data_IF_069697656880
#
_entry.id   IF_069697656880
#
_cell.length_a   1.000
_cell.length_b   1.000
_cell.length_c   1.000
_cell.angle_alpha   90.00
_cell.angle_beta   90.00
_cell.angle_gamma   90.00
#
_symmetry.space_group_name_H-M   'P 1'
#
loop_
_entity.id
_entity.type
_entity.pdbx_description
1 polymer ?
#
# COMPACT_ATOMS: atom_id res chain seq x y z
N UNK A 1 2.22 -21.09 -7.66
CA UNK A 1 3.32 -19.39 -7.64
C UNK A 1 3.70 -19.08 -8.73
N UNK A 2 2.99 -17.97 -8.97
CA UNK A 2 3.74 -16.82 -9.74
C UNK A 2 5.02 -16.34 -9.54
N UNK A 3 5.99 -16.50 -10.54
CA UNK A 3 7.70 -15.81 -10.31
C UNK A 3 7.37 -14.55 -10.08
N UNK A 4 7.98 -14.42 -8.86
CA UNK A 4 8.40 -13.15 -8.77
C UNK A 4 9.29 -12.40 -9.51
N UNK A 5 8.83 -10.92 -10.32
CA UNK A 5 9.87 -10.56 -11.08
C UNK A 5 11.24 -10.00 -10.38
N UNK A 6 12.12 -10.26 -11.76
CA UNK A 6 13.91 -9.33 -11.35
C UNK A 6 13.64 -7.99 -10.72
N UNK A 7 14.43 -7.45 -9.89
CA UNK A 7 14.36 -6.29 -9.77
C UNK A 7 14.55 -5.28 -10.94
N UNK A 8 15.60 -5.72 -11.52
CA UNK A 8 15.64 -4.69 -12.55
C UNK A 8 14.20 -4.98 -13.60
N UNK A 9 13.62 -5.38 -13.84
CA UNK A 9 12.02 -5.24 -14.08
C UNK A 9 10.92 -4.45 -13.63
N UNK A 10 11.30 -4.60 -12.12
CA UNK A 10 10.69 -3.98 -11.18
C UNK A 10 11.15 -2.29 -11.15
N UNK A 11 12.30 -2.25 -11.39
CA UNK A 11 12.92 -0.79 -11.50
C UNK A 11 13.85 -0.63 -12.34
N UNK A 12 13.04 -0.62 -13.95
CA UNK A 12 13.97 -0.37 -15.04
C UNK A 12 14.47 0.78 -15.43
N UNK A 13 15.73 1.14 -16.22
CA UNK A 13 16.36 2.45 -16.29
C UNK A 13 15.38 3.59 -17.01
N UNK A 14 14.58 3.03 -17.56
CA UNK A 14 13.65 4.14 -18.54
C UNK A 14 12.54 4.68 -17.68
N UNK A 15 12.23 4.22 -16.29
CA UNK A 15 11.63 5.11 -15.43
C UNK A 15 12.13 6.16 -15.29
N UNK A 16 13.22 6.16 -14.96
CA UNK A 16 13.65 8.07 -14.79
C UNK A 16 13.36 8.44 -16.05
N UNK A 17 13.01 7.94 -17.35
CA UNK A 17 12.59 8.71 -18.60
C UNK A 17 11.28 9.15 -18.14
N UNK A 18 10.29 8.22 -17.99
CA UNK A 18 8.88 8.54 -17.23
C UNK A 18 8.96 9.65 -16.49
N UNK A 19 9.72 9.59 -15.25
CA UNK A 19 9.70 10.42 -14.46
C UNK A 19 10.07 12.14 -14.68
N UNK A 20 11.01 11.68 -15.52
CA UNK A 20 11.84 13.12 -16.15
C UNK A 20 10.67 13.83 -17.12
N UNK A 21 9.92 12.47 -17.79
CA UNK A 21 8.34 13.52 -18.98
C UNK A 21 7.49 13.79 -18.01
N UNK A 22 7.30 13.27 -16.88
CA UNK A 22 6.54 13.68 -15.55
C UNK A 22 6.47 14.85 -15.23
N UNK A 23 7.66 15.03 -15.18
CA UNK A 23 8.30 16.83 -14.32
C UNK A 23 8.22 17.81 -15.14
N UNK A 24 8.40 17.57 -16.71
CA UNK A 24 8.07 18.55 -17.83
C UNK A 24 6.19 18.75 -18.04
N UNK A 25 5.53 17.56 -17.66
CA UNK A 25 4.32 18.01 -18.30
C UNK A 25 3.74 18.82 -16.73
N UNK A 26 4.01 18.71 -15.72
CA UNK A 26 3.40 19.11 -14.20
C UNK A 26 4.27 20.63 -14.26
N UNK A 27 5.15 21.16 -15.02
CA UNK A 27 5.84 22.26 -14.70
C UNK A 27 6.90 22.25 -13.85
N UNK A 28 7.26 21.12 -13.07
CA UNK A 28 8.45 20.84 -12.24
C UNK A 28 9.55 21.20 -12.77
N UNK A 29 10.81 21.79 -12.28
CA UNK A 29 12.15 21.37 -12.27
C UNK A 29 12.34 20.41 -12.05
N UNK A 30 12.61 19.81 -11.00
CA UNK A 30 13.10 18.57 -10.33
C UNK A 30 12.04 18.24 -9.67
N UNK A 31 12.07 16.89 -9.54
CA UNK A 31 12.04 15.59 -8.17
C UNK A 31 13.39 16.12 -6.85
N UNK A 32 13.32 15.79 -5.49
CA UNK A 32 14.04 15.62 -4.27
C UNK A 32 13.16 14.71 -3.51
N UNK A 33 13.67 13.50 -3.68
CA UNK A 33 13.02 12.15 -3.33
C UNK A 33 14.15 11.73 -2.13
N UNK A 34 13.76 11.72 -1.27
CA UNK A 34 14.16 11.04 0.37
C UNK A 34 13.78 9.28 0.51
N UNK A 35 14.35 8.59 1.43
CA UNK A 35 13.59 7.56 2.28
C UNK A 35 12.41 7.25 1.61
N UNK A 36 11.96 6.52 1.01
CA UNK A 36 10.49 5.75 1.22
C UNK A 36 10.37 5.23 -0.75
N UNK A 37 8.66 5.26 -0.54
CA UNK A 37 8.12 4.81 -1.89
C UNK A 37 8.77 5.21 -2.83
N UNK A 38 8.63 6.42 -3.11
CA UNK A 38 9.08 7.29 -4.10
C UNK A 38 10.38 7.38 -4.40
N UNK A 39 11.35 7.36 -3.59
CA UNK A 39 12.92 6.89 -3.76
C UNK A 39 13.09 5.49 -4.37
N UNK A 40 12.21 4.47 -3.66
CA UNK A 40 12.44 2.78 -4.28
C UNK A 40 11.97 2.95 -5.44
N UNK A 41 10.51 3.42 -5.90
CA UNK A 41 9.62 3.78 -7.43
C UNK A 41 10.73 3.86 -8.09
N UNK A 42 11.63 4.78 -8.39
CA UNK A 42 12.65 5.43 -8.94
C UNK A 42 13.73 4.78 -9.39
N UNK A 43 14.39 4.52 -7.98
CA UNK A 43 15.32 3.89 -8.16
C UNK A 43 15.84 2.34 -7.52
N UNK A 44 14.86 1.83 -7.41
CA UNK A 44 14.77 0.18 -6.40
C UNK A 44 15.72 0.53 -5.49
N UNK A 45 16.13 1.50 -4.81
CA UNK A 45 17.12 1.90 -3.38
C UNK A 45 16.43 2.02 -2.17
N UNK A 46 16.16 1.06 -1.51
CA UNK A 46 15.42 1.07 -0.22
C UNK A 46 16.31 1.35 1.00
N UNK A 47 16.69 2.68 1.25
CA UNK A 47 17.15 3.39 1.45
C UNK A 47 16.56 3.56 2.86
N UNK A 48 17.52 3.50 4.36
CA UNK A 48 17.04 3.47 5.37
C UNK A 48 17.00 5.26 5.75
N UNK A 49 15.40 5.04 6.43
CA UNK A 49 15.19 6.53 6.99
C UNK A 49 16.18 7.00 8.25
N UNK A 50 16.82 8.22 8.02
CA UNK A 50 17.06 8.78 8.91
C UNK A 50 17.69 9.98 9.11
N UNK A 51 18.03 10.68 10.24
CA UNK A 51 18.54 12.08 10.37
C UNK A 51 19.48 12.66 9.09
N UNK A 52 20.08 11.78 8.39
CA UNK A 52 21.46 12.31 7.47
C UNK A 52 20.59 12.19 6.08
N UNK A 53 20.73 13.10 5.49
CA UNK A 53 20.15 13.54 3.89
C UNK A 53 21.05 12.36 3.12
N UNK A 54 19.73 11.29 2.71
CA UNK A 54 19.56 10.68 1.41
C UNK A 54 18.47 11.02 0.43
N UNK A 55 19.20 11.70 -0.85
CA UNK A 55 18.22 12.09 -1.96
C UNK A 55 18.75 11.84 -3.10
N UNK A 56 17.67 11.40 -3.93
CA UNK A 56 17.37 11.49 -5.59
C UNK A 56 17.09 12.45 -5.65
N UNK A 57 17.78 13.58 -6.98
CA UNK A 57 17.37 14.47 -7.32
C UNK A 57 17.16 13.93 -8.71
N UNK A 58 16.25 14.32 -9.31
CA UNK A 58 15.64 14.16 -10.94
C UNK A 58 15.36 15.73 -11.52
N UNK A 59 16.05 15.94 -12.21
CA UNK A 59 15.47 17.27 -12.72
C UNK A 59 15.30 17.06 -14.31
N UNK A 60 14.28 18.00 -15.05
CA UNK A 60 13.85 17.82 -16.51
C UNK A 60 15.25 18.22 -17.09
N UNK A 61 15.98 19.11 -16.68
CA UNK A 61 17.02 19.38 -18.11
C UNK A 61 18.65 18.74 -17.98
N UNK A 62 18.80 18.11 -16.80
CA UNK A 62 19.98 17.48 -15.75
C UNK A 62 20.09 15.63 -16.04
N UNK A 63 21.30 15.56 -15.56
CA UNK A 63 21.28 13.74 -15.33
C UNK A 63 20.80 13.93 -13.87
N UNK A 64 20.29 12.85 -13.19
CA UNK A 64 19.65 11.82 -12.04
C UNK A 64 20.83 11.97 -11.34
N UNK A 65 20.90 12.41 -9.88
CA UNK A 65 21.76 12.59 -9.20
C UNK A 65 21.40 11.89 -7.82
N UNK A 66 22.32 10.75 -6.93
CA UNK A 66 21.94 10.16 -5.82
C UNK A 66 22.70 10.73 -4.98
N UNK A 67 22.48 11.56 -4.30
CA UNK A 67 23.33 11.97 -2.82
C UNK A 67 23.38 10.96 -1.52
N UNK A 68 24.08 10.78 -1.01
CA UNK A 68 24.12 9.88 0.27
C UNK A 68 25.07 10.18 0.92
N UNK A 69 24.39 9.35 2.28
CA UNK A 69 25.78 9.45 3.59
C UNK A 69 27.26 8.82 2.71
N UNK A 70 28.48 9.52 3.14
CA UNK A 70 29.76 8.81 3.24
C UNK A 70 29.31 7.07 3.03
N UNK A 71 28.93 6.96 4.55
CA UNK A 71 28.73 5.40 4.96
C UNK A 71 27.67 4.40 4.19
N UNK A 72 26.65 5.17 3.61
CA UNK A 72 25.98 4.28 2.93
C UNK A 72 26.05 4.59 1.36
N UNK A 73 27.16 5.16 0.84
CA UNK A 73 27.83 5.15 -0.84
C UNK A 73 27.83 3.30 -1.07
N UNK A 74 28.44 2.51 -0.40
CA UNK A 74 28.68 1.25 -0.79
C UNK A 74 27.13 0.54 -1.04
N UNK A 75 26.28 0.75 -0.01
CA UNK A 75 24.86 0.24 -0.06
C UNK A 75 24.58 0.59 -1.30
N UNK A 76 24.33 2.06 -1.87
CA UNK A 76 23.26 2.50 -2.72
C UNK A 76 24.03 2.34 -4.37
N UNK A 77 25.34 1.82 -4.15
CA UNK A 77 26.11 1.41 -5.52
C UNK A 77 25.72 -0.27 -5.69
N UNK A 78 25.86 -0.67 -4.34
CA UNK A 78 25.26 -2.15 -5.02
C UNK A 78 23.62 -2.44 -4.93
N UNK A 79 22.67 -1.24 -4.91
CA UNK A 79 21.27 -1.30 -4.86
C UNK A 79 21.03 -1.49 -7.10
N UNK A 80 19.66 -1.47 -6.55
CA UNK A 80 19.62 -1.44 -8.44
C UNK A 80 19.54 -0.23 -8.94
N UNK A 81 19.87 1.01 -7.72
CA UNK A 81 20.20 2.68 -7.99
C UNK A 81 21.45 2.33 -9.40
N UNK A 82 22.31 1.25 -8.66
CA UNK A 82 23.84 1.06 -8.81
C UNK A 82 24.14 0.70 -10.52
N UNK A 83 22.70 0.29 -11.23
CA UNK A 83 22.99 -0.15 -12.56
C UNK A 83 21.77 1.15 -13.22
N UNK A 84 21.32 1.92 -12.62
CA UNK A 84 20.36 2.87 -13.87
C UNK A 84 21.44 3.84 -14.60
N UNK A 85 22.68 4.15 -14.46
CA UNK A 85 23.51 4.75 -14.85
C UNK A 85 22.71 6.29 -14.29
N UNK A 86 22.70 6.54 -12.83
CA UNK A 86 23.03 7.90 -12.24
C UNK A 86 24.02 7.96 -11.53
N UNK A 87 24.58 9.72 -11.38
CA UNK A 87 25.46 9.59 -10.94
C UNK A 87 25.34 9.19 -8.96
N UNK A 88 26.00 9.00 -8.38
CA UNK A 88 25.99 8.72 -6.89
C UNK A 88 27.20 9.11 -6.56
N UNK A 89 26.90 10.16 -5.49
CA UNK A 89 27.29 10.91 -4.66
C UNK A 89 27.30 11.00 -3.25
N UNK A 90 28.42 10.49 -2.90
CA UNK A 90 28.82 10.17 -1.32
C UNK A 90 29.10 11.91 -0.66
N UNK A 91 28.68 12.27 0.45
CA UNK A 91 28.69 13.02 1.00
C UNK A 91 29.39 12.82 2.85
N UNK A 92 30.45 13.80 3.24
CA UNK A 92 31.18 13.40 5.05
C UNK A 92 30.35 14.18 5.40
N UNK A 93 30.12 13.63 7.16
CA UNK A 93 29.88 14.32 7.97
C UNK A 93 30.18 15.88 8.37
N UNK A 94 31.17 16.35 7.90
CA UNK A 94 31.07 17.79 7.89
C UNK A 94 31.04 18.37 6.71
N UNK A 95 29.88 18.25 5.55
CA UNK A 95 29.68 18.67 4.47
C UNK A 95 28.04 18.76 4.73
N UNK A 96 28.04 19.98 3.86
CA UNK A 96 26.02 20.43 4.09
C UNK A 96 25.85 19.90 2.68
N UNK A 97 24.81 18.55 3.08
CA UNK A 97 24.35 17.74 1.42
C UNK A 97 23.04 18.35 1.08
N UNK A 98 22.17 19.45 1.99
CA UNK A 98 21.58 20.51 1.19
C UNK A 98 22.27 21.47 0.23
N UNK A 99 23.09 21.96 0.20
CA UNK A 99 24.18 22.47 -0.33
C UNK A 99 24.73 22.08 -1.48
N UNK A 100 24.99 20.78 -1.30
CA UNK A 100 25.00 19.41 -2.43
C UNK A 100 24.22 19.65 -3.39
N UNK A 101 22.91 19.65 -3.15
CA UNK A 101 21.44 19.44 -4.09
C UNK A 101 21.11 20.80 -4.51
N UNK A 102 21.49 21.67 -3.61
CA UNK A 102 20.83 23.32 -4.50
C UNK A 102 22.35 23.61 -5.63
N UNK A 103 23.59 23.15 -5.15
CA UNK A 103 24.54 23.58 -6.03
C UNK A 103 23.72 23.00 -7.50
N UNK A 104 23.57 21.08 -7.44
CA UNK A 104 23.66 20.92 -8.76
C UNK A 104 22.09 21.65 -9.41
N UNK A 105 21.27 21.83 -8.55
CA UNK A 105 20.15 22.37 -9.06
C UNK A 105 20.25 23.45 -9.74
N UNK A 106 21.00 24.53 -9.29
CA UNK A 106 21.20 25.74 -9.46
C UNK A 106 20.23 26.58 -9.28
N UNK A 107 19.28 27.37 -10.01
CA UNK A 107 18.23 28.35 -9.50
C UNK A 107 17.08 27.71 -10.41
N UNK A 108 16.50 27.29 -9.68
CA UNK A 108 14.87 26.75 -10.07
C UNK A 108 14.13 27.40 -9.49
N UNK A 109 12.36 26.94 -10.49
CA UNK A 109 12.00 27.93 -10.06
C UNK A 109 10.41 27.09 -9.16
N UNK A 110 10.28 25.49 -9.36
CA UNK A 110 9.95 24.80 -8.49
C UNK A 110 10.02 23.70 -8.34
N UNK A 111 10.03 23.17 -7.31
CA UNK A 111 10.36 21.57 -7.23
C UNK A 111 9.45 20.57 -6.42
N UNK A 112 9.68 19.14 -6.91
CA UNK A 112 8.38 18.28 -5.73
C UNK A 112 8.97 17.57 -4.52
N UNK A 113 8.87 17.76 -3.88
CA UNK A 113 9.48 16.83 -2.62
C UNK A 113 8.92 15.51 -2.15
N UNK A 114 9.66 14.85 -2.08
CA UNK A 114 8.83 13.68 -1.45
C UNK A 114 7.44 13.85 -0.51
N UNK A 115 6.28 13.14 -0.43
CA UNK A 115 4.85 13.81 0.56
C UNK A 115 5.12 13.33 1.58
N UNK A 116 6.26 12.11 2.26
CA UNK A 116 6.23 12.07 3.35
C UNK A 116 7.52 12.58 3.94
N UNK A 117 8.10 13.52 2.88
CA UNK A 117 9.80 13.86 3.67
C UNK A 117 9.69 14.74 4.70
N UNK A 118 10.61 14.39 5.62
CA UNK A 118 10.42 14.83 7.49
C UNK A 118 10.57 16.13 7.10
N UNK A 119 9.71 17.19 8.43
CA UNK A 119 9.73 18.58 8.21
C UNK A 119 11.45 19.32 8.43
N UNK A 120 11.93 18.60 8.68
CA UNK A 120 13.82 18.45 8.94
C UNK A 120 14.46 18.90 7.88
N UNK A 121 14.02 17.78 7.10
CA UNK A 121 14.76 18.05 5.29
C UNK A 121 13.56 19.26 4.51
N UNK A 122 12.56 19.31 4.99
CA UNK A 122 11.61 20.16 4.22
C UNK A 122 12.27 21.88 4.41
N UNK A 123 12.19 22.31 5.70
CA UNK A 123 13.01 23.41 6.24
C UNK A 123 14.51 23.71 6.14
N UNK A 124 15.35 22.33 5.98
CA UNK A 124 16.63 22.84 5.36
C UNK A 124 16.84 23.13 3.96
N UNK A 125 15.91 22.28 2.81
CA UNK A 125 15.84 22.41 1.78
C UNK A 125 15.83 24.12 1.01
N UNK A 126 14.19 24.77 2.22
CA UNK A 126 13.59 25.75 1.80
C UNK A 126 15.06 26.62 2.50
N UNK A 127 15.29 26.95 3.26
CA UNK A 127 16.90 27.60 3.56
C UNK A 127 18.02 27.38 2.59
N UNK A 128 18.36 26.21 1.84
CA UNK A 128 19.18 25.82 0.84
C UNK A 128 19.03 26.73 -0.39
N UNK A 129 17.68 26.55 -1.14
CA UNK A 129 17.02 26.89 -2.43
C UNK A 129 15.95 28.06 -1.77
N UNK A 130 16.04 29.51 -1.09
CA UNK A 130 15.33 30.46 -0.67
C UNK A 130 14.22 30.81 -1.32
N UNK A 131 14.57 30.97 -2.83
CA UNK A 131 13.56 31.57 -3.82
C UNK A 131 13.00 30.53 -4.56
N UNK A 132 13.01 29.06 -4.43
CA UNK A 132 12.46 27.91 -5.24
C UNK A 132 11.07 27.30 -4.48
N UNK A 133 9.86 27.55 -5.10
CA UNK A 133 8.82 26.85 -4.98
C UNK A 133 8.99 25.51 -4.28
N UNK A 134 8.34 25.38 -3.62
CA UNK A 134 8.17 23.71 -3.08
C UNK A 134 7.01 22.93 -2.94
N UNK A 135 6.50 22.04 -3.91
CA UNK A 135 5.22 21.37 -3.64
C UNK A 135 5.47 19.83 -3.59
N UNK A 136 4.61 18.87 -3.41
CA UNK A 136 4.87 17.36 -3.07
C UNK A 136 4.86 17.20 -4.33
N UNK A 137 5.94 16.47 -4.23
CA UNK A 137 6.02 14.98 -5.47
C UNK A 137 5.04 14.23 -6.30
N UNK A 138 4.04 13.70 -5.47
CA UNK A 138 2.68 13.31 -6.09
C UNK A 138 2.07 13.86 -7.43
N UNK A 139 2.46 14.91 -7.36
CA UNK A 139 1.93 16.14 -8.96
C UNK A 139 2.78 15.50 -9.98
N UNK A 140 3.94 14.63 -9.84
CA UNK A 140 4.47 14.38 -11.65
C UNK A 140 4.53 12.78 -10.74
N UNK A 141 4.43 11.77 -9.58
CA UNK A 141 4.50 10.64 -9.35
C UNK A 141 3.02 9.85 -9.24
N UNK A 142 2.19 10.32 -8.77
CA UNK A 142 0.97 9.81 -8.74
C UNK A 142 0.55 8.80 -9.81
N UNK A 143 0.31 9.44 -10.87
CA UNK A 143 -0.13 8.60 -12.17
C UNK A 143 0.93 7.35 -12.31
N UNK A 144 2.09 7.94 -12.27
CA UNK A 144 2.85 7.17 -12.61
C UNK A 144 2.82 5.66 -11.69
N UNK A 145 3.10 6.11 -10.20
CA UNK A 145 2.81 4.96 -9.28
C UNK A 145 1.40 4.29 -9.64
N UNK A 146 0.51 5.16 -9.52
CA UNK A 146 -1.22 4.22 -9.48
C UNK A 146 -0.97 3.27 -10.61
N UNK A 147 -0.54 3.54 -11.54
CA UNK A 147 -0.85 2.29 -12.97
C UNK A 147 0.46 1.87 -13.02
N UNK A 148 -0.01 0.15 -11.99
CA UNK A 148 1.18 -0.72 -12.66
C UNK A 148 1.53 -1.58 -13.73
N UNK A 149 3.13 -1.26 -14.06
CA UNK A 149 3.17 -2.00 -15.55
C UNK A 149 3.43 -3.82 -14.92
N UNK A 150 3.15 -4.44 -15.88
CA UNK A 150 3.17 -5.65 -15.75
C UNK A 150 3.87 -6.73 -14.88
N UNK A 151 5.06 -6.19 -14.57
CA UNK A 151 6.24 -6.67 -13.67
C UNK A 151 5.44 -6.33 -12.27
N UNK A 152 4.80 -5.12 -12.15
CA UNK A 152 4.58 -4.24 -10.92
C UNK A 152 3.98 -5.53 -10.01
N UNK A 153 2.29 -5.81 -11.39
CA UNK A 153 1.22 -6.41 -11.41
C UNK A 153 1.85 -7.67 -10.74
N UNK A 154 2.61 -8.05 -11.68
CA UNK A 154 3.15 -9.86 -10.73
C UNK A 154 3.63 -9.73 -9.51
N UNK A 155 4.29 -8.88 -8.91
CA UNK A 155 4.83 -8.37 -8.06
C UNK A 155 3.39 -8.20 -6.58
N UNK A 156 2.36 -7.87 -6.98
CA UNK A 156 1.29 -7.57 -6.41
C UNK A 156 0.57 -9.14 -6.50
N UNK A 157 0.79 -9.60 -7.81
CA UNK A 157 -0.04 -11.17 -7.71
C UNK A 157 0.63 -11.80 -6.34
N UNK A 158 2.10 -12.11 -6.70
CA UNK A 158 3.29 -13.04 -5.82
C UNK A 158 3.00 -12.55 -4.42
N UNK A 159 2.53 -11.01 -3.84
CA UNK A 159 2.37 -10.95 -2.45
C UNK A 159 0.73 -11.22 -1.70
N UNK A 160 -0.13 -11.50 -3.39
CA UNK A 160 -1.32 -11.84 -2.94
C UNK A 160 -1.58 -13.07 -2.59
N UNK A 161 -0.54 -13.86 -3.20
CA UNK A 161 -1.03 -15.55 -3.39
C UNK A 161 0.13 -15.69 -1.85
N UNK A 162 1.05 -15.19 -1.69
CA UNK A 162 1.85 -14.88 -0.27
C UNK A 162 0.93 -15.20 1.20
N UNK A 163 0.20 -13.92 1.13
CA UNK A 163 -0.85 -13.31 2.01
C UNK A 163 -1.98 -14.20 1.95
N UNK A 164 -2.41 -14.63 0.72
CA UNK A 164 -3.74 -15.90 0.96
C UNK A 164 -3.06 -17.46 1.43
N UNK A 165 -1.88 -17.66 1.69
CA UNK A 165 -1.81 -18.76 2.15
C UNK A 165 -1.57 -18.56 3.59
N UNK A 166 -1.23 -17.62 3.67
CA UNK A 166 -1.09 -17.61 5.84
C UNK A 166 -2.98 -17.12 6.08
N UNK A 167 -3.86 -16.73 5.23
CA UNK A 167 -5.19 -17.10 5.67
C UNK A 167 -5.72 -18.66 5.14
N UNK A 168 -5.27 -19.10 4.39
CA UNK A 168 -5.53 -21.06 4.38
C UNK A 168 -4.95 -21.65 5.49
N UNK A 169 -3.98 -20.68 6.87
CA UNK A 169 -3.57 -21.38 7.93
C UNK A 169 -4.24 -21.01 9.38
N UNK A 170 -5.48 -19.74 8.95
CA UNK A 170 -5.67 -18.79 9.95
C UNK A 170 -6.76 -20.11 10.68
N UNK A 171 -7.43 -20.59 10.43
CA UNK A 171 -8.48 -21.63 10.97
C UNK A 171 -8.16 -22.49 12.18
N UNK A 172 -6.88 -22.88 12.06
CA UNK A 172 -5.74 -23.45 12.95
C UNK A 172 -5.48 -22.84 13.78
N UNK A 173 -5.62 -21.67 13.79
CA UNK A 173 -5.19 -21.04 15.33
C UNK A 173 -6.36 -20.44 15.91
N UNK A 174 -7.66 -20.07 15.22
CA UNK A 174 -8.45 -19.76 16.06
C UNK A 174 -9.21 -20.53 16.66
N UNK A 175 -9.08 -20.86 17.89
CA UNK A 175 -9.29 -21.54 19.15
C UNK A 175 -10.14 -20.98 20.26
N UNK A 176 -11.06 -21.05 20.55
CA UNK A 176 -11.32 -20.74 22.21
C UNK A 176 -10.66 -20.91 23.21
N UNK A 177 -10.01 -19.74 23.94
CA UNK A 177 -8.98 -20.07 24.96
C UNK A 177 -7.98 -19.32 24.85
N UNK A 178 -7.37 -19.13 23.22
CA UNK A 178 -6.12 -18.30 22.90
C UNK A 178 -6.88 -16.73 22.84
N UNK A 179 -5.76 -15.63 23.10
CA UNK A 179 -5.92 -14.53 22.97
C UNK A 179 -5.57 -13.64 21.25
N UNK A 180 -5.63 -12.72 21.12
CA UNK A 180 -5.71 -12.31 20.02
C UNK A 180 -4.34 -12.00 19.41
N UNK A 181 -3.94 -11.30 20.67
CA UNK A 181 -2.56 -11.57 20.56
C UNK A 181 -2.02 -12.39 20.00
N UNK A 182 -1.89 -13.63 20.57
CA UNK A 182 -1.66 -15.29 20.78
C UNK A 182 -1.86 -15.66 19.30
N UNK A 183 -2.90 -15.09 18.50
CA UNK A 183 -2.65 -15.85 17.13
C UNK A 183 -2.11 -14.61 16.41
N UNK A 184 -2.71 -12.93 16.62
CA UNK A 184 -1.76 -12.46 15.30
C UNK A 184 -0.29 -12.30 15.63
N UNK A 185 0.50 -13.07 17.05
CA UNK A 185 1.86 -13.66 16.93
C UNK A 185 2.39 -14.46 15.95
N UNK A 186 1.64 -16.18 15.66
CA UNK A 186 1.24 -16.89 14.79
C UNK A 186 1.14 -16.59 13.05
N UNK A 187 0.34 -15.68 12.89
CA UNK A 187 -0.02 -15.01 11.79
C UNK A 187 1.09 -14.02 11.47
N UNK A 188 1.77 -13.53 12.41
CA UNK A 188 3.49 -13.05 11.94
C UNK A 188 4.17 -13.12 11.16
N UNK A 189 4.63 -14.37 12.44
CA UNK A 189 5.46 -15.45 11.92
C UNK A 189 5.16 -16.26 10.49
N UNK A 190 3.92 -16.51 10.21
CA UNK A 190 3.68 -17.01 9.11
C UNK A 190 3.32 -16.31 7.64
N UNK A 191 3.67 -14.91 7.52
CA UNK A 191 3.60 -14.00 6.54
C UNK A 191 5.21 -13.64 6.38
N UNK A 192 6.38 -13.71 7.55
CA UNK A 192 7.47 -13.76 7.28
C UNK A 192 7.78 -15.11 6.42
N UNK A 193 7.42 -16.81 7.32
CA UNK A 193 7.52 -17.66 6.40
C UNK A 193 7.03 -17.44 5.31
N UNK A 194 5.83 -16.99 4.93
CA UNK A 194 5.06 -16.81 3.36
C UNK A 194 6.14 -16.42 2.50
N UNK A 195 7.46 -15.85 3.01
CA UNK A 195 8.42 -15.43 1.87
C UNK A 195 7.88 -13.42 2.07
N UNK A 196 7.51 -12.89 2.78
CA UNK A 196 7.47 -11.59 2.99
C UNK A 196 8.77 -11.26 4.10
N UNK A 197 9.58 -9.95 3.47
CA UNK A 197 10.43 -9.38 4.17
C UNK A 197 9.89 -8.96 5.88
N UNK A 198 9.06 -8.68 5.81
CA UNK A 198 8.28 -8.23 7.03
C UNK A 198 6.60 -8.35 7.30
N UNK A 199 5.71 -8.47 7.98
CA UNK A 199 5.01 -8.54 8.47
C UNK A 199 4.34 -6.83 9.27
N UNK A 200 3.85 -6.05 8.19
CA UNK A 200 3.21 -4.37 8.58
C UNK A 200 2.43 -4.57 9.51
N UNK A 201 1.50 -5.65 9.41
CA UNK A 201 0.19 -5.21 10.13
C UNK A 201 -0.30 -7.12 10.64
N UNK A 202 -1.00 -7.27 11.86
CA UNK A 202 -1.84 -8.40 11.64
C UNK A 202 -3.22 -7.95 12.76
N UNK A 203 -4.16 -7.72 12.40
CA UNK A 203 -5.15 -7.35 13.19
C UNK A 203 -5.79 -8.51 13.71
N UNK A 204 -6.14 -9.14 14.47
CA UNK A 204 -7.09 -10.17 14.86
C UNK A 204 -8.22 -9.62 16.01
N UNK A 205 -9.48 -9.42 15.24
CA UNK A 205 -10.52 -8.27 16.36
C UNK A 205 -11.56 -9.47 16.28
N UNK A 206 -11.86 -10.35 17.51
CA UNK A 206 -12.96 -11.33 18.03
C UNK A 206 -14.16 -10.46 19.14
N UNK A 207 -15.33 -10.83 18.69
CA UNK A 207 -15.93 -10.21 18.80
C UNK A 207 -16.62 -8.96 19.48
N UNK A 208 -16.92 -8.17 19.87
CA UNK A 208 -17.17 -6.39 20.21
C UNK A 208 -15.67 -6.12 19.82
N UNK A 209 -14.85 -6.53 19.40
CA UNK A 209 -13.50 -5.88 18.96
C UNK A 209 -13.43 -5.98 17.19
N UNK A 210 -14.00 -6.90 16.92
CA UNK A 210 -14.85 -6.47 15.43
C UNK A 210 -15.20 -5.53 15.47
N UNK A 211 -15.96 -4.50 15.80
CA UNK A 211 -16.74 -3.82 15.49
C UNK A 211 -15.77 -2.33 15.50
N UNK A 212 -14.76 -2.29 15.60
CA UNK A 212 -13.22 -1.63 15.27
C UNK A 212 -12.69 -1.64 14.32
N UNK A 213 -12.90 -1.24 13.15
CA UNK A 213 -11.86 -1.69 11.50
C UNK A 213 -10.19 -1.72 12.13
N UNK A 214 -9.45 -0.55 12.95
CA UNK A 214 -8.26 -0.47 13.21
C UNK A 214 -8.01 -1.28 14.37
N UNK A 215 -8.68 -2.26 14.74
CA UNK A 215 -8.25 -2.78 16.62
C UNK A 215 -7.28 -3.37 16.44
N UNK A 216 -6.21 -3.02 17.68
CA UNK A 216 -5.19 -3.61 17.62
C UNK A 216 -5.29 -4.96 18.20
N UNK A 217 -4.54 -6.18 17.82
CA UNK A 217 -4.64 -7.56 18.91
C UNK A 217 -4.77 -7.11 20.14
N UNK A 218 -5.36 -7.74 21.34
CA UNK A 218 -5.72 -7.62 22.47
C UNK A 218 -4.96 -8.84 23.39
N UNK A 219 -5.44 -8.58 24.59
CA UNK A 219 -5.61 -9.66 25.86
C UNK A 219 -6.54 -10.51 25.77
N UNK A 220 -7.78 -9.98 24.98
CA UNK A 220 -9.36 -10.73 24.91
C UNK A 220 -9.19 -11.92 24.39
N UNK A 221 -9.98 -13.02 25.18
CA UNK A 221 -9.62 -14.50 25.04
C UNK A 221 -11.04 -14.51 24.06
N UNK A 222 -10.69 -15.44 23.19
CA UNK A 222 -11.50 -15.79 22.10
C UNK A 222 -12.53 -16.83 22.44
N UNK A 223 -14.03 -16.64 22.43
CA UNK A 223 -15.03 -17.25 22.80
C UNK A 223 -15.39 -17.99 21.87
N UNK A 224 -16.34 -19.20 21.80
CA UNK A 224 -17.44 -19.90 21.16
C UNK A 224 -18.40 -18.27 20.87
N UNK A 225 -18.62 -18.65 19.71
CA UNK A 225 -19.79 -17.75 19.16
C UNK A 225 -19.16 -16.06 18.34
N UNK A 226 -17.88 -16.06 18.65
CA UNK A 226 -17.32 -15.13 18.15
C UNK A 226 -17.03 -15.00 16.55
N UNK A 227 -17.12 -13.90 16.16
CA UNK A 227 -17.11 -13.62 14.90
C UNK A 227 -15.41 -13.03 14.75
N UNK A 228 -14.78 -13.34 14.01
CA UNK A 228 -13.51 -12.82 14.33
C UNK A 228 -12.67 -11.98 12.89
N UNK A 229 -12.17 -10.74 12.49
CA UNK A 229 -11.86 -10.13 11.96
C UNK A 229 -10.65 -10.38 11.81
N UNK A 230 -9.84 -11.08 10.58
CA UNK A 230 -8.51 -11.13 10.37
C UNK A 230 -7.74 -10.58 9.73
N UNK A 231 -7.39 -9.17 9.52
CA UNK A 231 -6.99 -8.81 8.24
C UNK A 231 -5.19 -8.55 8.58
N UNK A 232 -4.88 -8.88 7.54
CA UNK A 232 -3.29 -9.23 7.37
C UNK A 232 -2.43 -8.75 6.22
N UNK A 233 -1.52 -8.14 6.44
CA UNK A 233 -0.83 -7.80 5.47
C UNK A 233 0.92 -7.44 5.82
N UNK A 234 1.82 -7.27 4.79
CA UNK A 234 2.61 -7.65 4.86
C UNK A 234 3.84 -6.56 3.63
N UNK A 235 5.30 -6.80 3.68
CA UNK A 235 5.98 -6.04 2.20
C UNK A 235 6.93 -7.31 2.02
N UNK A 236 6.85 -7.81 0.69
CA UNK A 236 7.38 -8.69 0.17
C UNK A 236 9.35 -8.00 0.10
N UNK A 237 10.32 -8.88 -0.35
CA UNK A 237 11.69 -8.50 -0.67
C UNK A 237 11.31 -7.58 -1.91
N UNK A 238 10.84 -7.60 -2.84
CA UNK A 238 10.63 -6.27 -3.95
C UNK A 238 9.90 -5.23 -3.80
N UNK A 239 9.38 -5.13 -2.47
CA UNK A 239 8.76 -4.08 -1.57
C UNK A 239 8.01 -3.49 -2.13
N UNK A 240 6.78 -4.59 -2.78
CA UNK A 240 5.54 -4.22 -2.94
C UNK A 240 4.69 -5.00 -1.80
N UNK A 241 3.74 -4.64 -1.04
CA UNK A 241 2.34 -5.08 -0.36
C UNK A 241 1.59 -5.96 -0.72
N UNK A 242 1.39 -6.99 0.33
CA UNK A 242 -0.15 -7.57 0.12
C UNK A 242 -0.62 -6.54 1.67
N UNK A 243 -2.42 -7.23 1.55
CA UNK A 243 -3.19 -7.01 1.98
C UNK A 243 -4.39 -7.42 1.61
N UNK A 244 -4.68 -8.18 3.10
CA UNK A 244 -6.07 -9.14 2.77
C UNK A 244 -6.76 -9.09 4.35
N UNK A 245 -8.42 -9.00 3.75
CA UNK A 245 -9.21 -9.15 5.32
C UNK A 245 -10.23 -10.84 4.98
N UNK A 246 -9.99 -11.45 6.01
CA UNK A 246 -11.76 -12.19 5.81
C UNK A 246 -11.90 -12.14 7.22
N UNK A 247 -13.28 -12.90 7.11
CA UNK A 247 -13.88 -12.62 8.60
C UNK A 247 -14.63 -14.21 9.00
N UNK A 248 -14.11 -14.52 10.14
CA UNK A 248 -13.90 -15.83 10.51
C UNK A 248 -15.29 -16.54 11.46
N UNK A 249 -15.45 -17.49 12.23
CA UNK A 249 -16.63 -17.43 13.12
C UNK A 249 -16.23 -18.94 14.38
N UNK A 250 -16.03 -18.56 15.60
CA UNK A 250 -15.85 -19.84 16.20
C UNK A 250 -17.23 -20.74 16.89
N UNK A 251 -17.39 -21.89 16.04
CA UNK A 251 -18.80 -22.34 16.31
C UNK A 251 -19.89 -21.38 15.95
N UNK A 252 -20.74 -21.26 16.28
CA UNK A 252 -21.89 -20.77 15.89
C UNK A 252 -22.13 -19.16 15.84
N UNK A 253 -22.05 -18.60 14.76
CA UNK A 253 -22.01 -17.08 15.11
C UNK A 253 -23.09 -16.40 15.83
N UNK A 254 -23.25 -14.94 16.04
CA UNK A 254 -24.23 -14.28 16.60
C UNK A 254 -25.80 -14.35 15.41
N UNK A 255 -27.18 -14.92 15.76
CA UNK A 255 -28.15 -14.94 15.18
C UNK A 255 -28.03 -14.26 13.84
N UNK A 256 -28.02 -12.82 13.34
CA UNK A 256 -27.93 -11.75 12.66
C UNK A 256 -26.40 -11.66 12.12
N UNK A 257 -25.61 -12.29 12.49
CA UNK A 257 -24.31 -12.06 11.84
C UNK A 257 -24.65 -12.53 10.59
N UNK A 258 -25.27 -13.77 9.77
CA UNK A 258 -25.19 -14.16 8.49
C UNK A 258 -26.08 -13.76 7.80
N UNK A 259 -26.39 -12.78 8.27
CA UNK A 259 -27.83 -11.84 7.31
C UNK A 259 -26.79 -10.97 7.04
N UNK A 260 -26.00 -10.17 7.51
CA UNK A 260 -25.39 -8.82 7.38
C UNK A 260 -24.04 -9.11 7.01
N UNK A 261 -23.53 -10.81 6.78
CA UNK A 261 -22.23 -11.20 6.23
C UNK A 261 -22.52 -11.37 4.70
N UNK A 262 -23.53 -11.92 4.35
CA UNK A 262 -24.35 -12.34 3.07
C UNK A 262 -24.57 -11.00 2.30
N UNK A 263 -25.07 -9.89 2.90
CA UNK A 263 -25.00 -8.05 2.14
C UNK A 263 -23.56 -8.13 2.23
N UNK A 264 -22.68 -7.95 3.09
CA UNK A 264 -21.39 -7.83 2.34
C UNK A 264 -20.58 -8.27 1.66
N UNK A 265 -20.87 -9.50 1.42
CA UNK A 265 -20.51 -10.53 0.54
C UNK A 265 -20.87 -9.97 -0.79
N UNK A 266 -22.17 -9.53 -1.07
CA UNK A 266 -22.60 -9.12 -1.81
C UNK A 266 -22.44 -7.93 -2.86
N UNK A 267 -21.89 -6.80 -1.36
CA UNK A 267 -21.56 -5.85 -1.55
C UNK A 267 -20.23 -5.52 -2.33
N UNK A 268 -18.89 -6.16 -1.88
CA UNK A 268 -17.93 -6.67 -2.50
C UNK A 268 -17.85 -7.29 -3.71
N UNK A 269 -18.97 -7.78 -4.45
CA UNK A 269 -18.68 -8.64 -5.40
C UNK A 269 -19.22 -7.59 -6.32
N UNK A 270 -20.60 -6.65 -5.85
CA UNK A 270 -20.87 -5.83 -6.97
C UNK A 270 -19.97 -4.42 -7.23
N UNK A 271 -18.83 -4.36 -6.22
CA UNK A 271 -18.18 -2.91 -6.39
C UNK A 271 -17.01 -3.73 -7.19
N UNK A 272 -16.45 -5.08 -6.92
CA UNK A 272 -15.64 -5.30 -7.70
C UNK A 272 -15.83 -6.12 -9.63
N UNK A 273 -17.32 -6.08 -9.11
CA UNK A 273 -18.13 -6.29 -10.73
C UNK A 273 -18.25 -4.81 -11.56
N UNK A 274 -18.50 -3.93 -10.81
CA UNK A 274 -17.90 -2.64 -11.21
C UNK A 274 -16.66 -1.85 -12.00
N UNK A 275 -15.74 -2.51 -11.77
CA UNK A 275 -14.51 -1.87 -11.96
C UNK A 275 -14.29 -2.50 -13.41
N UNK A 276 -13.89 -1.16 -13.82
CA UNK A 276 -13.14 -1.31 -15.63
C UNK A 276 -12.69 -0.22 -15.86
N UNK A 277 -12.20 -0.02 -16.84
CA UNK A 277 -11.31 1.16 -17.36
C UNK A 277 -12.25 2.73 -17.57
N UNK A 278 -12.14 3.50 -17.21
CA UNK A 278 -13.22 4.71 -17.71
C UNK A 278 -14.16 5.41 -16.72
N UNK A 279 -14.79 4.26 -15.41
CA UNK A 279 -15.52 4.22 -14.78
C UNK A 279 -14.59 4.96 -13.64
N UNK A 280 -15.51 6.46 -13.04
CA UNK A 280 -14.78 6.90 -11.94
C UNK A 280 -14.88 5.54 -10.08
N UNK A 281 -13.93 6.49 -9.55
CA UNK A 281 -13.39 5.50 -8.44
C UNK A 281 -15.04 5.48 -7.33
N UNK A 282 -15.25 6.91 -7.22
CA UNK A 282 -16.77 6.80 -6.58
C UNK A 282 -17.78 5.77 -6.65
N UNK A 283 -17.60 5.52 -8.13
CA UNK A 283 -19.30 4.94 -8.86
C UNK A 283 -18.64 3.08 -8.36
N UNK A 284 -17.49 3.14 -8.11
CA UNK A 284 -17.13 1.41 -7.45
C UNK A 284 -17.16 1.63 -5.63
N UNK A 285 -17.43 2.79 -5.42
CA UNK A 285 -17.25 2.69 -3.81
C UNK A 285 -19.08 2.91 -3.66
N UNK A 286 -19.85 3.57 -4.80
CA UNK A 286 -21.18 3.29 -4.82
C UNK A 286 -21.48 1.72 -4.55
N UNK A 287 -20.86 1.36 -5.57
CA UNK A 287 -21.61 -0.11 -6.14
C UNK A 287 -21.32 -0.83 -4.97
N UNK A 288 -20.30 -0.69 -3.96
CA UNK A 288 -20.38 -1.62 -2.50
C UNK A 288 -21.60 -0.83 -1.73
N UNK A 289 -21.84 0.42 -1.47
CA UNK A 289 -22.34 1.04 -0.33
C UNK A 289 -23.78 1.31 -0.46
N UNK A 290 -24.46 0.85 -1.68
CA UNK A 290 -25.68 1.06 -1.96
C UNK A 290 -26.54 -0.08 -1.32
N UNK A 291 -25.69 -1.16 -1.79
CA UNK A 291 -26.45 -2.76 -1.46
C UNK A 291 -26.34 -2.50 0.16
N UNK A 292 -25.34 -1.90 0.77
CA UNK A 292 -25.17 -1.83 2.57
C UNK A 292 -26.42 -1.19 2.89
N UNK A 293 -26.39 0.07 2.38
CA UNK A 293 -27.54 1.01 2.63
C UNK A 293 -28.82 0.50 2.59
N UNK A 294 -29.14 -0.15 1.31
CA UNK A 294 -30.17 -0.74 0.78
C UNK A 294 -31.13 -1.55 2.15
N UNK A 295 -29.90 -2.29 2.42
CA UNK A 295 -30.16 -3.75 3.29
C UNK A 295 -30.12 -2.89 4.90
N UNK A 296 -30.40 -1.37 5.06
CA UNK A 296 -30.01 -1.26 6.13
C UNK A 296 -28.75 -1.14 7.53
N UNK A 297 -27.97 -1.13 6.94
CA UNK A 297 -26.54 -1.20 7.21
C UNK A 297 -25.69 0.27 7.02
N UNK A 298 -26.01 1.09 6.37
CA UNK A 298 -25.11 1.94 5.20
C UNK A 298 -24.47 2.95 6.75
N UNK A 299 -24.95 3.23 7.99
CA UNK A 299 -24.67 4.16 9.15
C UNK A 299 -23.61 3.24 9.69
N UNK A 300 -23.41 2.02 9.40
CA UNK A 300 -22.19 0.86 9.70
C UNK A 300 -21.45 0.54 8.72
N UNK A 301 -21.14 0.77 7.59
CA UNK A 301 -19.95 0.96 6.98
C UNK A 301 -19.39 2.59 6.91
N UNK A 302 -18.55 2.80 7.77
CA UNK A 302 -17.87 3.96 7.80
C UNK A 302 -16.70 4.40 7.57
N UNK A 303 -16.15 3.33 6.60
CA UNK A 303 -14.75 3.56 6.13
C UNK A 303 -15.20 3.82 4.39
N UNK A 304 -13.96 4.05 3.98
CA UNK A 304 -13.58 4.20 2.34
C UNK A 304 -13.98 2.89 1.39
N UNK A 305 -14.37 2.17 0.74
CA UNK A 305 -14.49 0.61 -0.07
C UNK A 305 -12.98 0.46 -0.32
N UNK A 306 -11.91 1.29 -0.15
CA UNK A 306 -10.91 0.58 -0.79
C UNK A 306 -9.57 1.93 -1.17
N UNK A 307 -8.51 1.75 -1.09
CA UNK A 307 -7.19 2.73 -1.42
C UNK A 307 -6.05 1.58 -2.39
N UNK A 308 -5.62 2.45 -3.02
CA UNK A 308 -4.34 2.09 -3.68
C UNK A 308 -3.39 1.08 -3.07
N UNK A 309 -2.58 0.48 -3.83
CA UNK A 309 -1.60 -0.10 -2.89
C UNK A 309 -0.33 -0.38 -4.13
N UNK A 310 0.81 -1.12 -3.45
CA UNK A 310 1.86 -1.14 -4.15
C UNK A 310 2.50 -1.42 -3.57
N UNK A 311 4.28 -0.01 -3.72
CA UNK A 311 4.99 0.13 -2.50
C UNK A 311 4.51 0.70 -0.94
N UNK A 312 3.87 1.53 -1.19
CA UNK A 312 3.10 1.31 0.06
C UNK A 312 1.45 0.89 0.03
N UNK A 313 1.09 0.07 1.37
CA UNK A 313 0.16 -0.58 1.95
C UNK A 313 -1.32 0.57 1.66
N UNK A 314 -1.13 1.64 1.69
CA UNK A 314 -1.98 3.42 1.26
C UNK A 314 -1.73 3.82 0.17
N UNK A 315 -1.52 3.98 -0.95
CA UNK A 315 -1.97 4.82 -1.98
C UNK A 315 -2.43 5.39 -2.61
N UNK A 316 -2.73 6.10 -3.94
CA UNK A 316 -3.43 6.55 -4.86
C UNK A 316 -3.80 5.36 -6.00
N UNK A 317 -4.99 4.93 -6.11
CA UNK A 317 -6.01 5.95 -5.54
C UNK A 317 -6.82 5.65 -4.62
N UNK A 318 -7.84 6.60 -4.14
CA UNK A 318 -9.06 6.08 -2.97
C UNK A 318 -10.64 5.51 -3.97
N UNK A 319 -10.70 4.65 -3.10
CA UNK A 319 -12.12 4.02 -3.72
C UNK A 319 -13.11 4.58 -2.55
N UNK A 320 -13.95 6.13 -2.67
CA UNK A 320 -14.22 6.87 -1.80
C UNK A 320 -15.36 7.78 -2.88
N UNK A 321 -16.37 7.68 -2.00
CA UNK A 321 -17.47 9.05 -2.44
C UNK A 321 -16.82 10.15 -2.64
N UNK A 322 -17.40 11.23 -3.66
CA UNK A 322 -16.55 12.20 -4.22
C UNK A 322 -14.90 12.13 -4.89
N UNK A 323 -14.81 11.02 -5.23
CA UNK A 323 -13.21 11.07 -5.92
C UNK A 323 -13.96 10.25 -7.20
N UNK A 324 -13.72 11.45 -8.17
CA UNK A 324 -13.97 11.37 -9.66
C UNK A 324 -12.91 10.98 -10.80
N UNK A 325 -12.06 10.66 -10.56
CA UNK A 325 -10.63 10.37 -10.86
C UNK A 325 -10.76 8.55 -11.77
N UNK A 326 -11.17 8.70 -12.79
CA UNK A 326 -11.52 7.58 -13.22
C UNK A 326 -10.06 6.26 -13.76
N UNK A 327 -10.73 5.54 -13.13
CA UNK A 327 -9.77 4.15 -13.45
C UNK A 327 -9.18 4.01 -14.81
N UNK A 328 -7.84 3.69 -14.08
CA UNK A 328 -7.38 2.99 -15.96
C UNK A 328 -6.66 1.61 -15.68
N UNK A 329 -6.78 1.52 -16.93
CA UNK A 329 -5.46 0.03 -16.78
C UNK A 329 -4.32 -0.13 -16.31
N UNK A 330 -3.78 -0.90 -15.15
CA UNK A 330 -2.65 -1.30 -14.44
C UNK A 330 -3.15 -0.18 -13.03
N UNK A 331 -4.19 0.18 -12.44
CA UNK A 331 -4.75 0.90 -11.51
C UNK A 331 -4.99 -0.82 -10.20
N UNK A 332 -3.90 -0.59 -9.14
CA UNK A 332 -4.28 -1.96 -8.05
C UNK A 332 -4.84 -0.94 -7.21
N UNK A 333 -5.49 -1.34 -6.37
CA UNK A 333 -6.42 -1.19 -4.98
C UNK A 333 -6.90 -1.95 -4.02
N UNK A 334 -7.46 -1.82 -3.05
CA UNK A 334 -8.40 -2.92 -2.33
C UNK A 334 -9.90 -2.77 -2.51
N UNK A 335 -10.55 -4.26 -2.37
CA UNK A 335 -12.22 -3.11 -2.62
C UNK A 335 -12.10 -4.58 -1.09
N UNK A 336 -12.89 -3.42 -0.12
CA UNK A 336 -12.68 -3.78 1.41
C UNK A 336 -13.97 -3.26 2.23
N UNK A 337 -15.06 -3.57 1.72
CA UNK A 337 -16.52 -3.24 2.41
C UNK A 337 -16.55 -3.64 3.85
N UNK A 338 -16.84 -2.74 4.57
CA UNK A 338 -16.76 -3.34 5.86
C UNK A 338 -18.56 -3.22 6.70
N UNK A 339 -19.03 -3.89 7.66
CA UNK A 339 -20.15 -3.80 8.49
C UNK A 339 -19.98 -3.85 10.27
N UNK A 340 -20.55 -2.79 10.88
CA UNK A 340 -19.94 -2.49 12.22
C UNK A 340 -20.90 -2.13 13.04
N UNK A 341 -21.49 -3.88 13.22
CA UNK A 341 -23.58 -2.84 14.27
C UNK A 341 -22.81 -2.80 15.61
N UNK A 342 -22.05 -2.27 16.41
CA UNK A 342 -21.57 -2.83 17.59
C UNK A 342 -21.07 -3.75 18.27
N UNK A 343 -22.21 -5.45 18.32
CA UNK A 343 -21.18 -5.98 19.32
C UNK A 343 -20.45 -6.50 18.82
N UNK A 344 -20.38 -6.78 17.31
CA UNK A 344 -18.77 -7.66 16.03
C UNK A 344 -19.18 -6.87 15.05
N UNK A 345 -18.29 -6.62 14.10
CA UNK A 345 -18.14 -6.74 12.59
C UNK A 345 -17.62 -7.41 11.93
N UNK A 346 -17.49 -7.29 10.43
CA UNK A 346 -16.90 -8.05 9.23
C UNK A 346 -16.94 -7.10 7.89
N UNK A 347 -15.10 -8.05 7.36
CA UNK A 347 -14.52 -7.26 6.71
C UNK A 347 -14.13 -7.95 5.73
N UNK A 348 -14.70 -7.70 4.08
CA UNK A 348 -14.07 -8.83 3.20
C UNK A 348 -13.29 -7.98 2.02
N UNK A 349 -11.63 -8.37 2.06
CA UNK A 349 -11.00 -7.27 1.41
C UNK A 349 -10.56 -8.26 0.38
N UNK A 350 -9.93 -7.71 -0.90
CA UNK A 350 -9.12 -8.40 -2.07
C UNK A 350 -8.30 -7.41 -2.05
N UNK A 351 -7.35 -7.31 -2.74
CA UNK A 351 -6.64 -6.71 -4.14
C UNK A 351 -7.02 -6.56 -5.18
N UNK A 352 -7.32 -5.73 -5.87
CA UNK A 352 -7.92 -5.82 -7.14
C UNK A 352 -6.84 -4.52 -8.37
N UNK A 353 -7.27 -5.16 -9.76
CA UNK A 353 -6.26 -4.62 -10.94
C UNK A 353 -7.23 -4.21 -11.42
N UNK A 354 -7.36 -3.20 -11.90
CA UNK A 354 -8.42 -2.73 -13.22
C UNK A 354 -7.92 -3.26 -14.34
N UNK A 355 -8.05 -4.41 -15.32
CA UNK A 355 -7.57 -4.65 -16.18
C UNK A 355 -8.57 -4.17 -17.47
N UNK A 356 -7.72 -4.40 -18.32
CA UNK A 356 -8.43 -4.29 -19.99
C UNK A 356 -9.78 -4.27 -20.49
N UNK A 357 -10.27 -5.71 -19.73
CA UNK A 357 -11.53 -6.28 -19.48
C UNK A 357 -12.16 -6.21 -18.45
N UNK A 358 -11.89 -5.81 -17.35
CA UNK A 358 -12.27 -5.56 -16.41
C UNK A 358 -11.66 -5.52 -14.86
N UNK A 359 -12.37 -6.75 -14.00
CA UNK A 359 -11.62 -6.71 -12.41
C UNK A 359 -10.75 -7.50 -12.37
N UNK A 360 -9.20 -7.33 -12.30
CA UNK A 360 -8.73 -8.61 -11.99
C UNK A 360 -8.38 -9.13 -10.18
N UNK A 361 -9.13 -9.88 -9.93
CA UNK A 361 -8.44 -10.20 -8.31
C UNK A 361 -7.14 -10.98 -7.95
N UNK A 362 -6.71 -10.42 -7.46
CA UNK A 362 -5.08 -11.01 -6.77
C UNK A 362 -5.37 -11.76 -5.85
N UNK A 363 -6.05 -11.82 -4.35
CA UNK A 363 -6.65 -12.65 -3.37
C UNK A 363 -7.30 -13.68 -4.30
N UNK A 364 -7.00 -14.94 -3.97
CA UNK A 364 -8.07 -16.60 -4.28
C UNK A 364 -8.92 -16.81 -3.10
N UNK A 365 -7.68 -16.37 -1.54
CA UNK A 365 -8.76 -17.45 -0.45
C UNK A 365 -10.41 -17.35 -0.56
N UNK A 366 -11.23 -18.23 0.22
CA UNK A 366 -12.45 -18.31 0.14
C UNK A 366 -12.89 -16.69 0.69
N UNK A 367 -13.68 -16.49 0.38
CA UNK A 367 -14.61 -15.13 0.88
C UNK A 367 -15.79 -15.69 1.69
N UNK A 368 -16.05 -16.96 1.34
CA UNK A 368 -17.08 -17.73 2.31
C UNK A 368 -16.68 -17.63 3.80
N UNK A 369 -17.58 -17.20 4.72
CA UNK A 369 -17.54 -17.71 6.00
C UNK A 369 -17.07 -18.58 6.64
N UNK A 370 -16.25 -18.89 6.97
CA UNK A 370 -15.41 -20.05 7.63
C UNK A 370 -15.39 -20.03 8.82
N UNK A 371 -16.62 -21.25 9.54
CA UNK A 371 -16.37 -21.28 10.52
C UNK A 371 -15.60 -22.67 11.00
N UNK A 372 -15.02 -22.32 12.07
CA UNK A 372 -14.19 -23.15 12.53
C UNK A 372 -14.65 -23.95 14.18
N UNK A 373 -14.83 -25.45 14.72
CA UNK A 373 -14.59 -25.67 15.90
C UNK A 373 -14.51 -24.72 17.42
N UNK A 374 -15.88 -24.54 17.79
CA UNK A 374 -15.58 -23.87 19.25
C UNK A 374 -14.83 -24.88 20.22
#
# INVERSE_FOLDING_TARGET
MGQNPALSELYPAARLGEVKAAIATTGLDALLLTPGPDLRYVSGYDAHQSERLTCLVVAAKADPMLVVPRLELRAAQASPAGGLGLEIVGWDETDDPYAVVAATLGTVGTVGLSDRMWALMVLRFRAAMPVTEQVLASAALKDLRSRKSPAEVAALLAAGEAIDSVHQQVPGWLRAGRTEKQVAADIREAIVAAGHAQADFAIVASGPNGASPHHTAADRVLQAGDAVVVDIGGTMPSGYCSDCTRTYAIGEPPADFAAYYRVLQNAQDAACAAVRPGVSAESVDAAAREPITAAGYGEHFVHRTGHGIGLETHEDPYIVSGNTELLQPGYAFSIEPGIYPGPHGARIEDIVVCAEDGCQRLNKVTRDLVVVPA
#
